data_IF_149062815517
#
_entry.id   IF_149062815517
#
_cell.length_a   1.000
_cell.length_b   1.000
_cell.length_c   1.000
_cell.angle_alpha   90.00
_cell.angle_beta   90.00
_cell.angle_gamma   90.00
#
_symmetry.space_group_name_H-M   'P 1'
#
loop_
_entity.id
_entity.type
_entity.pdbx_description
1 polymer ?
#
# COMPACT_ATOMS: atom_id res chain seq x y z
N UNK A 1 12.02 -13.96 -33.87
CA UNK A 1 12.07 -14.91 -32.48
C UNK A 1 11.08 -13.64 -31.76
N UNK A 2 9.94 -14.23 -31.45
CA UNK A 2 8.02 -13.41 -31.64
C UNK A 2 8.28 -13.20 -30.37
N UNK A 3 8.64 -11.51 -29.81
CA UNK A 3 8.46 -11.63 -28.44
C UNK A 3 6.71 -11.07 -28.22
N UNK A 4 5.92 -10.93 -29.08
CA UNK A 4 4.68 -10.27 -29.12
C UNK A 4 3.97 -12.15 -28.74
N UNK A 5 4.03 -13.28 -29.16
CA UNK A 5 3.30 -14.38 -28.94
C UNK A 5 3.26 -15.08 -27.25
N UNK A 6 4.59 -14.75 -26.15
CA UNK A 6 4.11 -15.15 -25.23
C UNK A 6 3.67 -14.10 -24.39
N UNK A 7 3.71 -12.77 -24.55
CA UNK A 7 2.76 -12.33 -23.65
C UNK A 7 1.12 -12.07 -23.73
N UNK A 8 0.55 -12.83 -25.37
CA UNK A 8 -0.64 -12.95 -25.34
C UNK A 8 -0.74 -14.36 -24.58
N UNK A 9 0.06 -15.43 -25.14
CA UNK A 9 -0.06 -16.49 -23.92
C UNK A 9 -0.42 -16.65 -23.01
N UNK A 10 0.82 -15.73 -22.05
CA UNK A 10 0.31 -15.59 -20.59
C UNK A 10 -0.64 -14.88 -20.07
N UNK A 11 -0.96 -13.89 -20.99
CA UNK A 11 -2.48 -13.26 -20.83
C UNK A 11 -3.66 -14.46 -21.03
N UNK A 12 -3.95 -14.83 -21.95
CA UNK A 12 -4.85 -16.06 -22.22
C UNK A 12 -4.94 -16.97 -21.03
N UNK A 13 -3.35 -17.34 -20.73
CA UNK A 13 -3.28 -18.37 -19.46
C UNK A 13 -4.06 -17.86 -18.45
N UNK A 14 -3.56 -16.61 -17.79
CA UNK A 14 -3.78 -15.92 -16.72
C UNK A 14 -6.12 -15.75 -16.80
N UNK A 15 -6.03 -15.74 -17.69
CA UNK A 15 -7.77 -15.28 -17.98
C UNK A 15 -8.54 -17.21 -17.67
N UNK A 16 -8.09 -17.84 -18.58
CA UNK A 16 -8.87 -19.53 -18.31
C UNK A 16 -8.36 -19.68 -16.98
N UNK A 17 -7.66 -19.59 -16.13
CA UNK A 17 -7.39 -20.09 -14.54
C UNK A 17 -8.08 -19.18 -13.71
N UNK A 18 -8.04 -17.81 -13.79
CA UNK A 18 -9.28 -16.86 -13.48
C UNK A 18 -10.41 -17.20 -13.54
N UNK A 19 -10.92 -17.59 -14.82
CA UNK A 19 -12.50 -18.12 -15.35
C UNK A 19 -12.98 -19.53 -14.07
N UNK A 20 -11.76 -20.00 -13.96
CA UNK A 20 -11.93 -20.97 -13.08
C UNK A 20 -11.89 -21.29 -11.95
N UNK A 21 -11.98 -20.00 -11.48
CA UNK A 21 -12.12 -19.49 -9.78
C UNK A 21 -13.81 -19.32 -9.74
N UNK A 22 -14.22 -19.13 -8.32
CA UNK A 22 -15.80 -19.33 -8.08
C UNK A 22 -15.53 -17.60 -8.11
N UNK A 23 -15.53 -16.94 -9.47
CA UNK A 23 -16.20 -15.47 -9.77
C UNK A 23 -17.19 -15.47 -9.50
N UNK A 24 -18.07 -14.38 -8.78
CA UNK A 24 -19.40 -13.93 -8.90
C UNK A 24 -19.81 -13.46 -10.35
N UNK A 25 -20.62 -14.42 -10.72
CA UNK A 25 -21.17 -13.96 -11.82
C UNK A 25 -21.55 -12.73 -12.26
N UNK A 26 -21.27 -12.01 -12.50
CA UNK A 26 -21.81 -10.27 -12.51
C UNK A 26 -21.16 -9.86 -13.85
N UNK A 27 -22.20 -8.94 -14.53
CA UNK A 27 -21.59 -8.63 -16.31
C UNK A 27 -21.52 -6.81 -16.34
N UNK A 28 -20.48 -6.50 -16.19
CA UNK A 28 -19.20 -7.05 -16.38
C UNK A 28 -18.56 -7.87 -15.22
N UNK A 29 -17.56 -8.40 -15.18
CA UNK A 29 -17.02 -9.10 -14.60
C UNK A 29 -16.11 -8.10 -13.97
N UNK A 30 -16.38 -7.46 -12.17
CA UNK A 30 -15.48 -6.20 -11.85
C UNK A 30 -14.02 -7.03 -11.18
N UNK A 31 -13.27 -6.47 -12.21
CA UNK A 31 -11.45 -6.86 -11.14
C UNK A 31 -11.23 -5.55 -10.35
N UNK A 32 -10.36 -5.62 -9.14
CA UNK A 32 -9.53 -4.64 -9.17
C UNK A 32 -8.27 -4.89 -9.33
N UNK A 33 -7.24 -3.78 -10.02
CA UNK A 33 -5.70 -4.19 -9.99
C UNK A 33 -5.00 -3.33 -8.84
N UNK A 34 -4.75 -4.22 -8.18
CA UNK A 34 -3.69 -3.88 -6.81
C UNK A 34 -2.52 -4.33 -6.48
N UNK A 35 -1.56 -3.51 -5.95
CA UNK A 35 -0.36 -4.36 -5.51
C UNK A 35 -0.18 -4.94 -4.38
N UNK A 36 -0.23 -5.98 -4.27
CA UNK A 36 -0.53 -7.39 -3.65
C UNK A 36 1.50 -7.25 -2.39
N UNK A 37 2.20 -7.17 -3.21
CA UNK A 37 3.39 -7.13 -2.36
C UNK A 37 3.96 -5.50 -2.97
N UNK A 38 4.69 -5.30 -1.17
CA UNK A 38 5.23 -3.87 -1.70
C UNK A 38 6.91 -4.07 -1.41
N UNK A 39 7.33 -2.87 -1.71
CA UNK A 39 8.54 -2.94 -1.77
C UNK A 39 9.40 -2.83 -0.47
N UNK A 40 10.69 -3.15 -0.22
CA UNK A 40 11.40 -3.11 1.20
C UNK A 40 11.98 -1.74 1.01
N UNK A 41 12.12 -1.30 -0.06
CA UNK A 41 12.79 0.07 -0.37
C UNK A 41 12.18 0.57 -1.58
N UNK A 42 11.33 1.38 -1.26
CA UNK A 42 10.43 2.20 -2.55
C UNK A 42 11.59 3.19 -3.40
N UNK A 43 12.36 3.32 -2.40
CA UNK A 43 13.59 4.87 -3.54
C UNK A 43 14.71 3.79 -4.94
N UNK A 44 14.88 2.51 -4.24
CA UNK A 44 15.56 1.28 -4.75
C UNK A 44 14.71 0.64 -5.65
N UNK A 45 13.54 0.63 -4.99
CA UNK A 45 12.94 -0.85 -5.88
C UNK A 45 11.75 -0.45 -7.16
N UNK A 46 11.71 0.68 -7.07
CA UNK A 46 10.13 1.34 -8.15
C UNK A 46 11.16 2.11 -9.10
N UNK A 47 11.26 1.46 -10.20
CA UNK A 47 12.18 1.94 -11.43
C UNK A 47 10.64 2.55 -12.39
N UNK A 48 10.04 2.10 -12.15
CA UNK A 48 8.69 2.69 -13.74
C UNK A 48 7.78 3.70 -12.83
N UNK A 49 8.39 4.84 -13.75
CA UNK A 49 6.69 5.91 -13.37
C UNK A 49 5.27 5.03 -13.16
N UNK A 50 4.97 4.80 -13.92
CA UNK A 50 3.62 3.77 -14.06
C UNK A 50 3.45 3.23 -12.74
N UNK A 51 4.66 2.43 -11.96
CA UNK A 51 4.11 1.20 -11.09
C UNK A 51 4.72 2.26 -9.67
N UNK A 52 4.97 3.46 -9.54
CA UNK A 52 5.57 4.70 -8.74
C UNK A 52 4.00 5.12 -8.76
N UNK A 53 3.46 5.89 -9.73
CA UNK A 53 2.10 6.26 -9.85
C UNK A 53 0.90 5.20 -9.24
N UNK A 54 0.96 3.66 -9.65
CA UNK A 54 -0.52 3.14 -8.83
C UNK A 54 0.17 2.82 -7.45
N UNK A 55 1.32 3.00 -6.88
CA UNK A 55 1.79 2.53 -5.20
C UNK A 55 1.09 3.61 -4.80
N UNK A 56 1.56 4.79 -5.25
CA UNK A 56 1.21 5.77 -4.47
C UNK A 56 -0.22 6.15 -4.44
N UNK A 57 -0.99 5.83 -5.22
CA UNK A 57 -2.64 5.97 -5.30
C UNK A 57 -3.13 5.58 -4.24
N UNK A 58 -2.63 3.79 -4.54
CA UNK A 58 -2.86 2.83 -3.57
C UNK A 58 -2.91 3.02 -1.92
N UNK A 59 -1.72 3.40 -1.99
CA UNK A 59 -0.99 3.79 -0.37
C UNK A 59 -2.09 5.05 0.26
N UNK A 60 -1.96 5.94 -0.72
CA UNK A 60 -2.69 7.45 -0.56
C UNK A 60 -4.57 7.25 -0.15
N UNK A 61 -4.76 6.12 -0.44
CA UNK A 61 -6.16 5.47 -0.87
C UNK A 61 -6.23 4.84 0.86
N UNK A 62 -5.46 4.05 1.26
CA UNK A 62 -5.45 2.88 2.15
C UNK A 62 -5.27 4.11 3.45
N UNK A 63 -3.95 5.13 3.43
CA UNK A 63 -4.19 6.53 4.28
C UNK A 63 -5.27 6.92 4.14
N UNK A 64 -6.03 7.61 3.74
CA UNK A 64 -7.21 8.18 3.52
C UNK A 64 -8.41 7.51 3.73
N UNK A 65 -8.81 6.17 3.42
CA UNK A 65 -9.39 5.18 4.20
C UNK A 65 -9.37 4.66 6.01
N UNK A 66 -8.42 5.66 6.32
CA UNK A 66 -7.72 4.93 7.87
C UNK A 66 -7.39 3.34 7.61
N UNK A 67 -7.23 2.81 6.47
CA UNK A 67 -6.55 1.10 6.46
C UNK A 67 -4.86 1.17 7.12
N UNK A 68 -4.31 2.55 6.60
CA UNK A 68 -2.78 2.62 7.77
C UNK A 68 -3.49 3.34 8.19
N UNK A 69 -2.77 3.67 9.40
CA UNK A 69 -2.95 4.52 10.53
C UNK A 69 -1.70 5.15 10.23
N UNK A 70 -2.48 7.14 10.12
CA UNK A 70 -1.35 8.19 9.95
C UNK A 70 -1.36 8.90 10.47
N UNK A 71 -0.23 9.45 11.51
CA UNK A 71 -0.07 10.67 12.74
C UNK A 71 -0.80 12.07 12.00
N UNK A 72 -1.26 13.04 12.77
CA UNK A 72 -2.27 14.25 12.35
C UNK A 72 -1.02 15.07 11.60
N UNK A 73 0.59 15.24 12.23
CA UNK A 73 1.37 15.46 11.74
C UNK A 73 2.03 15.20 10.27
N UNK A 74 2.02 13.82 10.29
CA UNK A 74 2.34 13.47 9.02
C UNK A 74 1.16 13.69 7.60
N UNK A 75 0.15 13.16 8.26
CA UNK A 75 -0.77 13.73 7.36
C UNK A 75 -1.02 14.96 6.77
N UNK A 76 -1.09 15.91 7.33
CA UNK A 76 -0.48 17.03 6.82
C UNK A 76 0.58 17.27 6.16
N UNK A 77 1.43 16.64 6.08
CA UNK A 77 2.94 16.79 5.28
C UNK A 77 2.67 16.06 4.23
N UNK A 78 1.62 14.70 3.87
CA UNK A 78 1.54 13.16 2.94
C UNK A 78 0.46 14.33 2.09
N UNK A 79 -0.37 15.01 2.64
CA UNK A 79 -1.30 15.80 1.86
C UNK A 79 -0.64 16.87 1.33
N UNK A 80 0.33 17.79 1.86
CA UNK A 80 1.04 18.90 1.01
C UNK A 80 1.78 18.19 -0.31
N UNK A 81 2.29 16.88 -0.48
CA UNK A 81 2.95 16.34 -1.31
C UNK A 81 2.03 15.46 -2.24
N UNK A 82 1.00 15.38 -2.15
CA UNK A 82 -0.27 15.10 -2.70
C UNK A 82 -0.69 16.21 -3.94
N UNK A 83 -0.76 17.55 -2.77
CA UNK A 83 -1.39 18.49 -3.84
C UNK A 83 -0.11 18.95 -4.62
N UNK A 84 1.05 18.66 -4.53
CA UNK A 84 1.95 18.68 -5.67
C UNK A 84 2.20 18.24 -6.36
N UNK A 85 1.85 17.05 -6.10
CA UNK A 85 1.70 15.03 -7.48
C UNK A 85 0.62 15.86 -8.28
N UNK A 86 -0.66 16.42 -7.77
CA UNK A 86 -1.65 16.38 -8.94
C UNK A 86 -1.66 17.69 -9.15
N UNK A 87 -1.02 18.70 -8.84
CA UNK A 87 -1.85 20.33 -9.32
C UNK A 87 -0.17 20.84 -9.22
N UNK A 88 1.15 19.85 -9.22
CA UNK A 88 2.37 20.86 -9.34
C UNK A 88 2.48 21.99 -8.18
N UNK A 89 3.55 23.51 -8.46
CA UNK A 89 3.61 24.20 -7.87
C UNK A 89 2.59 25.36 -7.47
N UNK A 90 2.94 25.47 -6.21
CA UNK A 90 1.62 26.55 -5.83
C UNK A 90 2.14 27.94 -6.74
N UNK A 91 0.89 28.57 -7.09
CA UNK A 91 0.63 29.78 -7.56
C UNK A 91 -0.84 30.26 -7.04
N UNK A 92 -0.20 31.94 -6.31
CA UNK A 92 -1.05 31.85 -5.35
C UNK A 92 -2.09 33.27 -6.66
N UNK A 93 -2.02 33.16 -7.91
CA UNK A 93 -2.55 33.86 -8.78
C UNK A 93 -3.16 32.93 -9.23
N UNK A 94 -3.42 31.71 -9.45
CA UNK A 94 -4.27 30.46 -9.99
C UNK A 94 -4.99 29.77 -8.63
N UNK A 95 -3.85 29.43 -7.30
CA UNK A 95 -4.52 28.35 -6.54
C UNK A 95 -4.87 29.60 -5.17
N UNK A 96 -6.78 30.19 -5.36
CA UNK A 96 -7.29 30.74 -4.46
C UNK A 96 -7.51 30.10 -3.33
N UNK A 97 -8.43 30.81 -2.64
CA UNK A 97 -8.84 30.05 -1.09
C UNK A 97 -10.07 29.15 -1.41
N UNK A 98 -10.17 28.16 -1.24
CA UNK A 98 -11.19 27.28 -1.77
C UNK A 98 -10.82 26.22 -2.93
N UNK A 99 -9.56 26.60 -3.33
CA UNK A 99 -8.88 25.65 -4.25
C UNK A 99 -9.23 23.97 -4.12
N UNK A 100 -8.49 23.87 -2.75
CA UNK A 100 -8.52 22.19 -2.32
C UNK A 100 -9.81 21.78 -1.92
N UNK A 101 -11.13 22.58 -1.95
CA UNK A 101 -11.94 22.00 -1.72
C UNK A 101 -13.25 20.90 -2.25
N UNK A 102 -12.28 20.39 -3.11
CA UNK A 102 -12.65 19.05 -3.86
C UNK A 102 -11.85 17.82 -3.44
N UNK A 103 -10.95 18.16 -2.84
CA UNK A 103 -9.77 17.51 -3.00
C UNK A 103 -9.78 16.59 -0.87
N UNK A 104 -9.80 15.23 -1.26
CA UNK A 104 -9.57 14.57 0.07
C UNK A 104 -8.31 14.64 0.52
N UNK A 105 -7.63 15.12 1.27
CA UNK A 105 -6.25 15.60 1.65
C UNK A 105 -6.18 14.92 2.90
N UNK A 106 -7.40 14.82 4.13
CA UNK A 106 -6.83 14.42 5.32
C UNK A 106 -7.63 13.05 5.38
N UNK A 107 -7.30 12.10 6.52
CA UNK A 107 -8.31 10.81 6.70
C UNK A 107 -9.18 11.61 7.84
N UNK A 108 -10.62 10.93 7.73
CA UNK A 108 -11.86 11.78 8.78
C UNK A 108 -11.61 11.73 10.31
N UNK A 109 -10.92 11.03 10.98
CA UNK A 109 -10.04 11.00 12.04
C UNK A 109 -9.48 12.00 12.09
N UNK A 110 -8.84 12.35 11.16
CA UNK A 110 -7.75 13.34 11.85
C UNK A 110 -8.33 15.19 11.60
N UNK A 111 -9.23 15.24 10.87
CA UNK A 111 -10.55 16.34 10.66
C UNK A 111 -11.09 16.30 12.23
N UNK A 112 -11.51 15.12 12.71
CA UNK A 112 -12.68 15.24 13.36
C UNK A 112 -12.06 15.70 15.28
N UNK A 113 -10.35 14.84 15.26
CA UNK A 113 -9.69 15.10 16.14
C UNK A 113 -9.51 16.70 16.65
N UNK A 114 -9.41 17.53 15.46
CA UNK A 114 -8.43 18.61 15.51
C UNK A 114 -9.90 19.85 15.98
N UNK A 115 -9.90 21.21 16.81
CA UNK A 115 -10.91 22.02 16.11
C UNK A 115 -11.00 23.36 15.25
N UNK A 116 -10.05 22.67 14.07
CA UNK A 116 -9.93 23.47 12.78
C UNK A 116 -10.80 23.19 12.03
N UNK A 117 -11.57 24.51 11.64
CA UNK A 117 -12.18 24.71 10.44
C UNK A 117 -11.59 24.27 8.83
N UNK A 118 -12.31 24.11 7.66
CA UNK A 118 -11.82 23.04 6.52
C UNK A 118 -10.26 24.22 6.19
N UNK A 119 -11.14 25.63 6.38
CA UNK A 119 -10.00 26.66 5.74
C UNK A 119 -8.61 26.40 6.63
N UNK A 120 -8.71 26.09 7.18
CA UNK A 120 -7.50 26.49 8.54
C UNK A 120 -6.58 24.89 8.06
N UNK A 121 -7.27 23.88 7.71
CA UNK A 121 -6.92 23.03 6.96
C UNK A 121 -5.90 23.19 5.80
N UNK A 122 -7.13 23.72 4.80
CA UNK A 122 -6.50 24.32 3.66
C UNK A 122 -5.37 25.41 3.22
N UNK A 123 -5.07 25.75 4.64
CA UNK A 123 -4.12 26.75 5.16
C UNK A 123 -2.51 26.27 5.02
N UNK A 124 -3.17 25.39 6.22
CA UNK A 124 -1.71 24.64 7.01
C UNK A 124 -0.78 24.06 5.64
N UNK A 125 -1.65 22.93 4.59
CA UNK A 125 -1.61 21.97 3.47
C UNK A 125 -0.96 23.58 2.78
N UNK A 126 -1.49 24.30 2.46
CA UNK A 126 -0.81 25.21 1.28
C UNK A 126 0.39 26.07 1.58
N UNK A 127 0.56 25.62 3.08
CA UNK A 127 1.72 26.48 3.47
C UNK A 127 3.11 25.47 2.99
N UNK A 128 2.80 24.82 3.50
CA UNK A 128 3.92 23.28 3.20
C UNK A 128 4.04 22.75 1.39
N UNK A 129 2.93 23.11 1.03
CA UNK A 129 3.03 22.95 -0.39
C UNK A 129 3.97 23.71 -1.15
N UNK A 130 3.66 25.43 -0.69
CA UNK A 130 4.51 26.26 -1.16
C UNK A 130 6.17 25.88 -1.22
N UNK A 131 6.63 24.99 0.38
CA UNK A 131 7.73 24.56 0.00
C UNK A 131 8.57 23.56 -0.91
N UNK A 132 7.40 23.06 -1.87
CA UNK A 132 7.60 21.95 -2.46
C UNK A 132 7.81 22.57 -3.66
N UNK A 133 7.94 23.52 -4.12
CA UNK A 133 8.20 24.56 -5.34
C UNK A 133 9.58 23.89 -6.17
N UNK A 134 8.98 23.95 -7.34
CA UNK A 134 10.29 23.05 -8.19
C UNK A 134 10.58 21.62 -8.50
N UNK A 135 9.49 21.27 -7.29
CA UNK A 135 9.71 19.30 -7.12
C UNK A 135 8.84 18.57 -8.36
N UNK A 136 9.21 17.85 -9.14
CA UNK A 136 8.37 16.96 -10.43
C UNK A 136 7.51 16.34 -8.86
N UNK A 137 6.12 15.82 -10.18
CA UNK A 137 5.19 15.62 -10.22
C UNK A 137 5.43 14.20 -9.70
N UNK A 138 6.29 13.44 -10.18
CA UNK A 138 7.25 11.74 -10.04
C UNK A 138 7.77 11.73 -8.71
N UNK A 139 8.80 12.99 -8.53
CA UNK A 139 9.18 13.31 -7.19
C UNK A 139 8.31 13.26 -6.03
N UNK A 140 7.74 14.07 -6.21
CA UNK A 140 6.65 14.51 -5.24
C UNK A 140 5.81 12.80 -4.71
N UNK A 141 5.13 12.35 -5.60
CA UNK A 141 4.66 11.03 -5.28
C UNK A 141 6.07 9.73 -4.61
N UNK A 142 7.24 10.24 -5.20
CA UNK A 142 8.15 9.52 -4.53
C UNK A 142 8.31 9.48 -2.73
N UNK A 143 8.45 11.08 -2.50
CA UNK A 143 8.86 11.52 -0.99
C UNK A 143 7.56 11.09 -0.61
N UNK A 144 6.90 11.21 -0.86
CA UNK A 144 5.03 10.58 -0.14
C UNK A 144 5.32 9.05 -0.10
N UNK A 145 5.60 8.49 -0.78
CA UNK A 145 6.11 7.09 -0.63
C UNK A 145 6.97 6.76 0.34
N UNK A 146 8.16 7.46 0.42
CA UNK A 146 9.29 7.19 1.50
C UNK A 146 8.75 7.59 3.20
N UNK A 147 7.62 8.48 2.69
CA UNK A 147 7.27 8.89 4.16
C UNK A 147 6.21 7.97 4.82
N UNK A 148 5.57 7.21 4.03
CA UNK A 148 4.38 6.12 4.48
C UNK A 148 4.87 4.96 4.89
N UNK A 149 6.32 4.56 3.75
CA UNK A 149 6.63 3.14 4.08
C UNK A 149 7.31 3.33 5.94
N UNK A 150 7.54 4.32 6.33
CA UNK A 150 7.73 4.20 7.79
C UNK A 150 6.39 4.39 8.59
N UNK A 151 5.39 4.11 8.24
CA UNK A 151 3.89 4.16 8.78
C UNK A 151 4.50 2.52 9.09
N UNK A 152 3.72 2.40 10.73
CA UNK A 152 3.51 0.85 11.47
C UNK A 152 3.01 -0.14 10.75
N UNK A 153 1.88 0.48 10.11
CA UNK A 153 0.82 -0.01 9.50
C UNK A 153 0.75 -0.68 7.81
N UNK A 154 2.44 0.05 7.42
CA UNK A 154 2.10 0.16 5.88
C UNK A 154 2.77 -0.70 5.29
N UNK A 155 2.50 -1.96 4.30
CA UNK A 155 2.69 -2.99 3.83
C UNK A 155 1.79 -4.19 4.06
N UNK A 156 1.23 -4.42 5.69
CA UNK A 156 0.92 -4.93 6.89
C UNK A 156 -0.02 -5.69 6.41
N UNK A 157 -0.25 -7.25 5.96
CA UNK A 157 -1.21 -8.19 5.88
C UNK A 157 -1.68 -8.33 7.33
N UNK A 158 -3.39 -7.79 7.63
CA UNK A 158 -3.21 -8.78 9.09
C UNK A 158 -4.44 -9.62 9.09
N UNK A 159 -4.40 -10.83 9.99
CA UNK A 159 -4.39 -12.34 9.76
C UNK A 159 -5.27 -12.20 11.41
N UNK A 160 -6.08 -12.41 11.48
CA UNK A 160 -6.81 -13.02 13.10
C UNK A 160 -6.22 -14.45 13.26
N UNK A 161 -5.72 -14.15 14.52
CA UNK A 161 -5.08 -15.80 15.46
C UNK A 161 -5.52 -15.81 16.39
N UNK A 162 -5.21 -17.32 17.02
CA UNK A 162 -4.84 -17.42 18.09
C UNK A 162 -3.68 -18.15 18.67
N UNK A 163 -3.26 -18.13 19.78
CA UNK A 163 -2.28 -18.79 20.60
C UNK A 163 -2.78 -20.65 21.51
N UNK A 164 -2.32 -21.30 21.60
CA UNK A 164 -2.37 -22.37 22.68
C UNK A 164 -3.07 -21.89 23.77
N UNK A 165 -2.79 -20.81 24.56
CA UNK A 165 -3.94 -20.99 25.56
C UNK A 165 -5.40 -19.80 25.32
N UNK A 166 -5.37 -19.96 23.85
CA UNK A 166 -6.45 -19.49 23.29
C UNK A 166 -6.68 -17.99 23.19
N UNK A 167 -5.39 -17.44 23.30
CA UNK A 167 -5.48 -15.42 23.63
C UNK A 167 -5.21 -15.31 22.56
N UNK A 168 -6.47 -14.54 21.80
CA UNK A 168 -6.89 -13.90 20.38
C UNK A 168 -5.81 -12.52 20.08
N UNK A 169 -5.62 -12.32 18.55
CA UNK A 169 -3.89 -11.66 18.30
C UNK A 169 -4.15 -11.50 17.08
N UNK A 170 -3.04 -11.27 16.51
CA UNK A 170 -3.08 -10.36 14.87
C UNK A 170 -1.77 -10.88 14.87
N UNK A 171 -1.89 -11.64 13.34
CA UNK A 171 -0.19 -11.81 13.06
C UNK A 171 -0.33 -10.94 11.63
N UNK A 172 0.65 -9.96 11.31
CA UNK A 172 0.82 -9.15 10.56
C UNK A 172 1.85 -9.57 9.86
N UNK A 173 2.07 -9.85 8.08
CA UNK A 173 3.10 -10.16 7.08
C UNK A 173 3.02 -8.74 6.20
N UNK A 174 4.51 -8.66 6.57
CA UNK A 174 4.88 -7.79 5.53
C UNK A 174 5.97 -8.12 4.62
N UNK A 175 6.63 -7.14 3.87
CA UNK A 175 7.96 -7.59 2.93
C UNK A 175 9.50 -8.01 4.30
N UNK A 176 9.16 -7.76 5.40
CA UNK A 176 10.06 -8.18 6.34
C UNK A 176 9.76 -9.12 7.39
N UNK A 177 9.06 -9.77 7.38
CA UNK A 177 8.55 -10.72 8.19
C UNK A 177 7.52 -10.98 8.72
N UNK A 178 7.48 -11.48 9.64
CA UNK A 178 6.54 -11.96 10.73
C UNK A 178 6.18 -10.90 11.97
N UNK A 179 4.83 -10.21 12.05
CA UNK A 179 4.66 -9.57 13.48
C UNK A 179 3.65 -10.18 14.29
N UNK A 180 3.38 -10.20 15.58
CA UNK A 180 2.60 -10.38 16.28
C UNK A 180 2.11 -9.36 16.86
N UNK A 181 0.34 -8.82 16.79
CA UNK A 181 0.26 -8.09 17.65
C UNK A 181 -0.94 -8.22 18.97
N UNK A 182 -1.15 -7.06 19.81
CA UNK A 182 -2.55 -7.48 20.90
C UNK A 182 -3.64 -7.27 19.92
N UNK A 183 -4.89 -8.00 20.16
CA UNK A 183 -6.12 -7.95 19.80
C UNK A 183 -6.68 -6.42 19.62
N UNK A 184 -6.15 -5.52 20.75
CA UNK A 184 -6.68 -3.98 21.05
C UNK A 184 -5.76 -2.92 20.53
N UNK A 185 -4.75 -3.46 19.72
CA UNK A 185 -3.74 -2.76 19.27
C UNK A 185 -2.77 -3.26 17.95
N UNK A 186 -3.05 -2.88 16.89
CA UNK A 186 -2.78 -3.49 15.33
C UNK A 186 -1.64 -2.56 15.35
N UNK A 187 -0.89 -1.57 15.75
CA UNK A 187 0.20 -0.72 16.27
C UNK A 187 1.30 -1.54 17.06
N UNK A 188 1.40 -1.62 18.17
CA UNK A 188 2.36 -2.11 18.94
C UNK A 188 2.75 -3.84 18.44
N UNK A 189 3.82 -4.17 18.38
CA UNK A 189 4.42 -5.12 18.37
C UNK A 189 4.91 -5.82 19.24
N UNK A 190 4.34 -7.48 19.39
CA UNK A 190 4.84 -8.13 20.62
C UNK A 190 5.77 -9.61 19.76
N UNK A 191 7.10 -8.92 19.97
CA UNK A 191 8.41 -9.80 19.55
C UNK A 191 8.55 -9.97 17.90
N UNK A 192 9.51 -9.94 17.67
CA UNK A 192 10.11 -10.54 16.43
C UNK A 192 10.33 -12.34 16.04
N UNK A 193 9.63 -13.08 15.43
CA UNK A 193 9.75 -13.97 15.03
C UNK A 193 10.98 -13.97 13.37
N UNK A 194 12.03 -13.71 13.04
CA UNK A 194 12.74 -12.86 12.17
C UNK A 194 13.18 -14.88 11.49
N UNK A 195 12.68 -15.74 11.91
CA UNK A 195 13.53 -16.98 11.26
C UNK A 195 12.26 -17.87 10.34
N UNK A 196 11.15 -17.40 10.27
CA UNK A 196 10.19 -17.88 9.03
C UNK A 196 10.03 -17.71 7.83
N UNK A 197 10.35 -16.72 7.52
CA UNK A 197 9.90 -16.03 5.97
C UNK A 197 9.91 -16.72 5.21
N UNK A 198 11.32 -17.48 5.17
CA UNK A 198 11.54 -18.48 3.94
C UNK A 198 10.39 -19.82 4.09
N UNK A 199 9.86 -20.08 5.35
CA UNK A 199 8.87 -21.72 4.96
C UNK A 199 7.40 -20.97 5.18
N UNK A 200 7.33 -19.65 5.30
CA UNK A 200 5.88 -18.96 4.97
C UNK A 200 5.94 -18.36 3.66
N UNK A 201 6.96 -17.78 3.03
CA UNK A 201 6.61 -17.56 1.22
C UNK A 201 6.20 -19.28 1.12
N UNK A 202 7.56 -20.09 1.12
CA UNK A 202 7.08 -21.24 0.58
C UNK A 202 5.80 -21.96 1.10
N UNK A 203 5.28 -22.09 2.05
CA UNK A 203 3.67 -22.07 2.51
C UNK A 203 2.81 -21.67 1.98
N UNK A 204 2.67 -20.23 1.53
CA UNK A 204 1.55 -19.20 1.08
C UNK A 204 1.84 -19.69 -0.43
N UNK A 205 3.48 -19.83 -1.33
CA UNK A 205 3.65 -20.01 -2.48
C UNK A 205 2.47 -21.47 -2.56
N UNK A 206 2.71 -22.41 -1.79
CA UNK A 206 2.25 -23.85 -1.88
C UNK A 206 0.84 -24.69 -1.31
N UNK A 207 0.05 -23.31 -0.82
CA UNK A 207 -1.42 -23.21 -0.23
C UNK A 207 -2.54 -22.91 -1.09
N UNK A 208 -1.80 -22.20 -2.65
CA UNK A 208 -2.58 -21.48 -3.25
C UNK A 208 -2.04 -22.35 -4.55
N UNK A 209 -1.39 -23.22 -4.61
CA UNK A 209 -1.28 -24.13 -5.51
C UNK A 209 -2.04 -25.40 -5.16
N UNK A 210 -3.77 -25.98 -6.41
CA UNK A 210 -4.26 -27.28 -6.52
C UNK A 210 -3.25 -27.74 -6.94
N UNK A 211 -2.73 -29.16 -6.32
CA UNK A 211 -2.20 -30.53 -7.13
C UNK A 211 -1.53 -30.31 -8.16
N UNK A 212 -0.14 -29.71 -8.57
CA UNK A 212 0.52 -30.39 -9.68
C UNK A 212 1.83 -31.37 -8.97
N UNK A 213 1.13 -32.90 -9.07
CA UNK A 213 1.87 -34.09 -8.91
C UNK A 213 3.35 -33.72 -10.03
N UNK A 214 4.57 -32.98 -9.56
CA UNK A 214 5.26 -33.38 -10.10
C UNK A 214 6.59 -33.37 -9.18
N UNK A 215 6.72 -34.94 -9.16
CA UNK A 215 8.02 -35.09 -8.60
C UNK A 215 8.80 -34.71 -9.20
N UNK A 216 10.11 -34.47 -8.05
CA UNK A 216 11.53 -34.29 -8.22
C UNK A 216 12.22 -34.36 -6.98
N UNK A 217 13.40 -35.30 -7.19
CA UNK A 217 14.28 -35.72 -5.72
C UNK A 217 14.81 -34.23 -6.21
N UNK A 218 15.52 -33.92 -4.61
CA UNK A 218 16.98 -33.32 -4.21
C UNK A 218 16.44 -32.70 -2.97
N UNK A 219 16.85 -33.80 -2.13
CA UNK A 219 17.73 -32.63 -0.52
C UNK A 219 17.92 -34.32 0.08
N UNK A 220 19.28 -34.57 -0.51
CA UNK A 220 20.43 -35.31 -0.13
C UNK A 220 21.73 -34.17 0.88
N UNK A 221 22.05 -34.09 1.64
CA UNK A 221 23.09 -33.44 2.21
C UNK A 221 23.00 -31.96 2.59
N UNK A 222 22.61 -30.98 2.92
CA UNK A 222 23.87 -30.12 3.96
C UNK A 222 22.94 -29.98 5.26
#
# INVERSE_FOLDING_TARGET
MDIHRDTDFNVALFCLKVMQQDVKKENPLQFKFRAKFYPEDVADELIQEITLKLFYLQVKNAILSDEIYCPPETSVLLASYAVQARHGDHNPSIHGQGFLANDRLLPQRVTDQHKMSRDEWEQSITNWWQEHRGMLREDAMMEYLKIAQDLEMYGVNYFEIRNKKNTELWLGVDALGLNIYEKDDKSVLLRIARFLMIIIIIIISTVHRPLLNIGLPLLRGW
#
